data_IF_830971963774
#
_entry.id   IF_830971963774
#
_cell.length_a   1.000
_cell.length_b   1.000
_cell.length_c   1.000
_cell.angle_alpha   90.00
_cell.angle_beta   90.00
_cell.angle_gamma   90.00
#
_symmetry.space_group_name_H-M   'P 1'
#
loop_
_entity.id
_entity.type
_entity.pdbx_description
1 polymer ?
#
# COMPACT_ATOMS: atom_id res chain seq x y z
N UNK A 1 -0.63 -15.10 4.60
CA UNK A 1 -0.73 -16.48 4.86
C UNK A 1 0.17 -16.88 6.13
N UNK A 2 1.04 -17.07 6.44
CA UNK A 2 2.07 -17.17 7.64
C UNK A 2 1.75 -16.26 8.68
N UNK A 3 1.50 -15.10 8.87
CA UNK A 3 0.88 -14.59 9.82
C UNK A 3 -0.43 -15.40 10.43
N UNK A 4 -1.35 -15.10 9.91
CA UNK A 4 -2.68 -15.82 9.81
C UNK A 4 -2.57 -16.93 10.61
N UNK A 5 -2.04 -18.09 9.60
CA UNK A 5 -2.30 -19.36 10.51
C UNK A 5 -1.56 -19.37 11.74
N UNK A 6 -0.92 -18.89 12.12
CA UNK A 6 0.03 -18.75 13.03
C UNK A 6 -1.25 -17.83 14.56
N UNK A 7 -1.45 -17.11 14.28
CA UNK A 7 -1.73 -16.13 15.11
C UNK A 7 -3.52 -16.39 15.30
N UNK A 8 -3.79 -16.84 14.32
CA UNK A 8 -5.56 -17.27 14.15
C UNK A 8 -5.97 -17.95 15.73
N UNK A 9 -5.40 -19.32 15.46
CA UNK A 9 -5.33 -20.40 16.96
C UNK A 9 -4.78 -19.63 18.52
N UNK A 10 -4.15 -18.69 18.43
CA UNK A 10 -3.58 -17.94 19.09
C UNK A 10 -4.52 -16.98 19.74
N UNK A 11 -4.77 -16.03 18.72
CA UNK A 11 -6.53 -15.56 19.27
C UNK A 11 -7.40 -16.45 19.64
N UNK A 12 -7.65 -17.35 19.66
CA UNK A 12 -8.78 -18.54 19.92
C UNK A 12 -8.46 -18.53 21.35
N UNK A 13 -6.72 -18.93 21.55
CA UNK A 13 -6.25 -19.34 22.89
C UNK A 13 -6.47 -18.20 23.37
N UNK A 14 -6.79 -17.00 23.51
CA UNK A 14 -6.90 -15.64 24.28
C UNK A 14 -5.37 -15.38 24.63
N UNK A 15 -4.12 -15.73 23.70
CA UNK A 15 -3.31 -14.83 24.02
C UNK A 15 -2.98 -14.01 22.78
N UNK A 16 -3.58 -12.58 23.40
CA UNK A 16 -3.74 -11.55 22.78
C UNK A 16 -2.19 -10.89 22.49
N UNK A 17 -1.63 -10.74 23.59
CA UNK A 17 0.04 -10.11 24.20
C UNK A 17 0.72 -11.01 22.71
N UNK A 18 0.68 -12.12 22.28
CA UNK A 18 1.14 -12.65 21.39
C UNK A 18 1.01 -11.88 19.45
N UNK A 19 -0.50 -11.91 19.26
CA UNK A 19 -0.86 -11.71 18.31
C UNK A 19 -0.42 -10.35 18.24
N UNK A 20 -0.63 -9.47 18.60
CA UNK A 20 -0.11 -8.07 18.77
C UNK A 20 1.63 -7.37 18.37
N UNK A 21 2.08 -8.56 19.52
CA UNK A 21 3.45 -8.50 19.10
C UNK A 21 4.33 -9.29 17.74
N UNK A 22 3.20 -9.87 16.87
CA UNK A 22 3.33 -10.47 15.98
C UNK A 22 3.23 -9.22 14.71
N UNK A 23 2.12 -9.01 14.76
CA UNK A 23 1.52 -7.77 14.26
C UNK A 23 2.34 -6.63 13.93
N UNK A 24 2.86 -5.96 15.04
CA UNK A 24 3.90 -4.52 15.35
C UNK A 24 5.13 -5.58 14.81
N UNK A 25 5.48 -6.84 15.29
CA UNK A 25 6.92 -6.98 14.42
C UNK A 25 6.80 -6.94 12.86
N UNK A 26 5.61 -7.33 12.30
CA UNK A 26 5.30 -7.44 10.78
C UNK A 26 5.60 -5.57 10.23
N UNK A 27 4.72 -5.40 10.80
CA UNK A 27 4.18 -3.24 10.70
C UNK A 27 6.41 -2.91 10.65
N UNK A 28 7.13 -3.37 11.47
CA UNK A 28 8.49 -2.92 11.69
C UNK A 28 9.23 -3.34 10.60
N UNK A 29 8.92 -4.81 9.92
CA UNK A 29 9.67 -5.25 8.78
C UNK A 29 9.12 -4.80 7.90
N UNK A 30 7.63 -4.56 7.25
CA UNK A 30 7.68 -3.78 6.13
C UNK A 30 8.14 -2.41 6.26
N UNK A 31 8.00 -1.51 7.21
CA UNK A 31 8.86 -0.23 7.07
C UNK A 31 9.94 -0.30 7.10
N UNK A 32 11.07 -1.04 7.46
CA UNK A 32 11.80 -1.03 7.21
C UNK A 32 12.68 -1.90 5.56
N UNK A 33 11.81 -2.62 5.38
CA UNK A 33 11.71 -3.29 3.69
C UNK A 33 11.35 -1.92 2.65
N UNK A 34 10.39 -0.91 3.05
CA UNK A 34 9.57 0.27 2.29
C UNK A 34 10.82 1.10 1.98
N UNK A 35 11.90 0.89 2.82
CA UNK A 35 12.99 1.97 2.58
C UNK A 35 14.40 1.30 1.41
N UNK A 36 14.52 0.20 1.55
CA UNK A 36 15.40 0.14 0.26
C UNK A 36 14.30 0.02 -0.91
N UNK A 37 13.29 -0.41 -0.83
CA UNK A 37 12.35 -0.07 -1.96
C UNK A 37 12.29 1.11 -2.60
N UNK A 38 12.08 2.08 -1.51
CA UNK A 38 12.18 3.34 -1.96
C UNK A 38 13.33 3.78 -2.47
N UNK A 39 14.49 3.84 -2.18
CA UNK A 39 15.85 3.99 -2.83
C UNK A 39 16.00 3.50 -4.07
N UNK A 40 15.62 1.92 -4.23
CA UNK A 40 15.96 1.20 -5.77
C UNK A 40 14.33 2.20 -6.37
N UNK A 41 13.25 2.75 -5.93
CA UNK A 41 12.64 3.09 -6.88
C UNK A 41 12.98 4.47 -7.46
N UNK A 42 13.88 5.39 -6.43
CA UNK A 42 14.48 6.53 -7.19
C UNK A 42 15.53 6.47 -7.93
N UNK A 43 16.04 4.92 -7.91
CA UNK A 43 16.93 4.62 -9.14
C UNK A 43 16.54 4.04 -10.37
N UNK A 44 15.29 3.56 -10.76
CA UNK A 44 14.43 3.03 -11.23
C UNK A 44 15.03 3.24 -12.89
N UNK A 45 14.99 4.84 -13.02
CA UNK A 45 15.14 5.26 -14.21
C UNK A 45 16.81 4.82 -15.03
N UNK A 46 17.65 4.56 -14.39
CA UNK A 46 18.92 4.34 -14.28
C UNK A 46 18.75 2.56 -14.87
N UNK A 47 18.27 1.77 -14.00
CA UNK A 47 17.92 0.69 -14.01
C UNK A 47 17.72 0.16 -15.61
N UNK A 48 16.68 1.07 -15.69
CA UNK A 48 15.63 0.87 -17.38
C UNK A 48 17.00 1.32 -18.11
N UNK A 49 17.28 2.26 -18.14
CA UNK A 49 18.25 2.49 -19.39
C UNK A 49 19.75 1.60 -19.43
N UNK A 50 20.12 1.23 -18.40
CA UNK A 50 21.03 -0.05 -18.40
C UNK A 50 20.13 -1.34 -19.26
N UNK A 51 19.25 -1.48 -19.06
CA UNK A 51 18.27 -2.62 -19.90
C UNK A 51 18.00 -2.32 -21.24
N UNK A 52 18.55 -0.91 -21.63
CA UNK A 52 18.55 -0.69 -22.75
C UNK A 52 16.69 -0.41 -22.97
N UNK A 53 16.39 0.10 -21.77
CA UNK A 53 14.71 0.69 -22.45
C UNK A 53 15.04 1.82 -23.07
N UNK A 54 13.82 1.95 -23.95
CA UNK A 54 13.37 3.23 -24.46
C UNK A 54 13.54 4.43 -23.25
N UNK A 55 14.10 5.35 -23.50
CA UNK A 55 13.96 7.23 -22.46
C UNK A 55 12.85 7.40 -21.76
N UNK A 56 12.19 7.38 -23.31
CA UNK A 56 11.04 8.41 -22.89
C UNK A 56 9.82 7.07 -21.29
N UNK A 57 9.89 5.81 -22.23
CA UNK A 57 9.23 4.97 -21.36
C UNK A 57 10.06 5.13 -19.85
N UNK A 58 11.16 4.57 -20.02
CA UNK A 58 12.29 5.30 -18.49
C UNK A 58 11.77 6.04 -17.67
N UNK A 59 11.47 7.16 -18.24
CA UNK A 59 11.00 8.58 -17.73
C UNK A 59 9.70 8.21 -17.24
N UNK A 60 8.75 7.94 -17.91
CA UNK A 60 7.48 8.24 -17.40
C UNK A 60 7.33 6.76 -16.13
N UNK A 61 7.66 5.43 -16.28
CA UNK A 61 8.02 4.64 -15.21
C UNK A 61 8.68 5.13 -13.94
N UNK A 62 9.92 5.95 -13.91
CA UNK A 62 10.16 6.32 -12.86
C UNK A 62 10.00 7.88 -12.17
N UNK A 63 8.87 8.68 -13.09
CA UNK A 63 8.06 9.34 -12.57
C UNK A 63 6.58 9.11 -11.76
N UNK A 64 6.07 7.84 -12.27
CA UNK A 64 5.39 6.91 -11.48
C UNK A 64 5.35 6.39 -10.47
N UNK A 65 6.66 5.48 -10.51
CA UNK A 65 7.26 5.25 -8.90
C UNK A 65 7.66 5.77 -8.31
N UNK A 66 8.18 7.11 -8.61
CA UNK A 66 8.25 8.65 -7.27
C UNK A 66 7.49 9.10 -6.69
N UNK A 67 6.23 9.19 -7.06
CA UNK A 67 4.93 9.39 -6.82
C UNK A 67 4.38 8.72 -6.58
N UNK A 68 4.48 6.91 -6.22
CA UNK A 68 3.71 6.12 -5.40
C UNK A 68 4.91 5.76 -4.23
N UNK A 69 6.10 6.12 -4.16
CA UNK A 69 6.93 6.49 -3.23
C UNK A 69 5.91 6.32 -1.33
N UNK A 70 5.31 7.37 -1.42
CA UNK A 70 4.41 7.26 -0.60
C UNK A 70 3.28 6.17 -0.49
N UNK A 71 3.03 5.65 -1.29
CA UNK A 71 2.00 4.41 -0.96
C UNK A 71 2.55 3.32 -0.07
N UNK A 72 4.12 2.88 -0.58
CA UNK A 72 4.49 2.12 0.10
C UNK A 72 4.76 2.12 1.70
N UNK A 73 4.58 3.59 2.48
CA UNK A 73 4.25 3.97 3.89
C UNK A 73 2.60 3.56 4.27
N UNK A 74 1.74 3.93 3.51
CA UNK A 74 0.06 3.54 3.48
C UNK A 74 0.15 2.24 3.63
N UNK A 75 1.25 1.59 2.64
CA UNK A 75 0.64 -0.17 2.84
C UNK A 75 1.11 -0.52 3.59
N UNK A 76 2.41 -0.61 4.16
CA UNK A 76 3.22 -1.02 5.73
C UNK A 76 2.53 -0.94 6.64
N UNK A 77 1.69 0.24 7.00
CA UNK A 77 0.45 0.42 7.94
C UNK A 77 -1.17 -0.62 7.45
N UNK A 78 -1.34 -0.59 6.32
CA UNK A 78 -2.42 -1.55 5.82
C UNK A 78 -2.41 -2.76 5.87
N UNK A 79 -0.98 -3.14 5.67
CA UNK A 79 -1.10 -4.91 5.13
C UNK A 79 -1.28 -5.44 6.68
N UNK A 80 -0.80 -5.14 7.80
CA UNK A 80 -0.49 -5.49 9.34
C UNK A 80 -2.11 -5.57 9.83
N UNK A 81 -2.85 -3.89 9.28
CA UNK A 81 -3.91 -3.60 9.72
C UNK A 81 -5.27 -4.41 9.39
N UNK A 82 -5.27 -4.92 8.04
CA UNK A 82 -5.87 -5.70 7.85
C UNK A 82 -5.92 -7.37 8.03
N UNK A 83 -5.13 -7.61 8.16
CA UNK A 83 -4.25 -9.18 8.95
C UNK A 83 -5.08 -8.81 10.34
N UNK A 84 -4.18 -8.21 11.22
CA UNK A 84 -5.10 -8.18 12.71
C UNK A 84 -6.42 -8.28 12.51
N UNK A 85 -7.53 -7.39 11.54
CA UNK A 85 -9.18 -7.46 11.63
C UNK A 85 -9.26 -8.78 11.11
N UNK A 86 -8.21 -9.83 10.14
CA UNK A 86 -8.83 -10.74 9.76
C UNK A 86 -8.87 -11.83 10.61
N UNK A 87 -8.09 -11.93 11.52
CA UNK A 87 -7.23 -12.58 12.62
C UNK A 87 -8.66 -12.56 13.65
N UNK A 88 -9.33 -11.43 14.14
CA UNK A 88 -10.30 -11.57 14.75
C UNK A 88 -12.00 -11.63 14.12
N UNK A 89 -11.48 -11.93 12.84
CA UNK A 89 -13.19 -12.79 11.96
C UNK A 89 -13.77 -11.43 11.40
N UNK A 90 -13.36 -9.63 11.58
CA UNK A 90 -13.76 -8.59 11.91
C UNK A 90 -13.73 -8.38 10.17
N UNK A 91 -13.96 -9.25 9.08
CA UNK A 91 -13.65 -9.13 8.25
C UNK A 91 -14.90 -7.69 7.36
N UNK A 92 -16.37 -8.01 8.01
CA UNK A 92 -17.02 -6.74 7.21
C UNK A 92 -16.85 -5.82 6.99
N UNK A 93 -16.48 -4.86 8.49
CA UNK A 93 -15.95 -3.35 8.44
C UNK A 93 -14.78 -3.05 7.37
N UNK A 94 -13.83 -4.31 7.47
CA UNK A 94 -12.89 -3.95 6.21
C UNK A 94 -13.51 -3.85 4.81
N UNK A 95 -14.31 -4.82 4.49
CA UNK A 95 -14.89 -4.98 3.03
C UNK A 95 -15.72 -3.42 2.69
N UNK A 96 -16.37 -2.87 3.98
CA UNK A 96 -17.50 -1.87 3.76
C UNK A 96 -16.29 -0.76 3.43
N UNK A 97 -15.22 -0.28 4.06
CA UNK A 97 -14.77 0.74 4.01
C UNK A 97 -13.81 0.44 2.82
N UNK A 98 -13.31 -0.91 2.30
CA UNK A 98 -12.56 -1.12 1.35
C UNK A 98 -13.77 -0.56 0.07
N UNK A 99 -15.04 -1.24 -0.08
CA UNK A 99 -15.90 -0.60 -1.19
C UNK A 99 -15.80 0.65 -1.80
N UNK A 100 -16.22 1.41 0.15
CA UNK A 100 -16.13 3.11 -0.12
C UNK A 100 -15.16 4.08 -0.60
N UNK A 101 -14.14 3.21 -0.09
CA UNK A 101 -12.65 3.55 -0.86
C UNK A 101 -12.57 3.60 -2.08
N UNK A 102 -12.82 2.72 -2.97
CA UNK A 102 -13.06 2.06 -4.04
C UNK A 102 -13.83 3.04 -4.75
N UNK A 103 -15.11 3.22 -4.51
CA UNK A 103 -16.31 4.03 -5.42
C UNK A 103 -15.33 5.47 -4.84
N UNK A 104 -15.13 6.01 -3.91
CA UNK A 104 -14.28 7.41 -4.31
C UNK A 104 -13.04 7.07 -4.93
N UNK A 105 -12.63 6.42 -5.50
CA UNK A 105 -11.32 6.19 -6.31
C UNK A 105 -11.39 6.39 -7.91
N UNK A 106 -12.57 5.91 -8.12
CA UNK A 106 -12.47 6.63 -9.14
C UNK A 106 -12.77 8.08 -9.51
N UNK A 107 -13.92 8.84 -8.69
CA UNK A 107 -14.03 10.36 -9.16
C UNK A 107 -12.93 10.87 -8.48
N UNK A 108 -11.62 10.75 -7.87
CA UNK A 108 -10.71 11.07 -7.61
C UNK A 108 -9.14 10.40 -8.41
N UNK A 109 -10.02 9.67 -9.23
CA UNK A 109 -8.45 9.35 -10.58
C UNK A 109 -9.35 10.54 -11.50
N UNK A 110 -10.70 10.41 -12.12
CA UNK A 110 -10.86 11.01 -12.96
C UNK A 110 -10.40 12.54 -12.57
N UNK A 111 -10.25 13.30 -11.82
CA UNK A 111 -10.32 14.43 -11.32
C UNK A 111 -8.59 14.95 -11.29
N UNK A 112 -7.79 13.79 -11.00
CA UNK A 112 -6.59 13.92 -10.49
C UNK A 112 -6.12 13.46 -12.10
N UNK A 113 -6.44 13.21 -13.16
CA UNK A 113 -6.28 12.69 -14.75
C UNK A 113 -6.82 13.60 -15.35
N UNK A 114 -8.33 13.83 -15.65
CA UNK A 114 -8.96 14.55 -16.83
C UNK A 114 -8.52 16.16 -16.48
N UNK A 115 -8.91 16.33 -15.21
CA UNK A 115 -9.06 17.96 -14.78
C UNK A 115 -7.82 18.73 -14.30
N UNK A 116 -7.41 18.01 -14.01
CA UNK A 116 -5.79 18.12 -13.05
C UNK A 116 -5.22 18.60 -14.16
N UNK A 117 -5.36 17.64 -15.32
CA UNK A 117 -4.29 17.14 -16.12
C UNK A 117 -3.15 16.43 -15.84
N UNK A 118 -3.14 15.88 -15.07
CA UNK A 118 -1.40 15.43 -13.99
C UNK A 118 -1.29 13.85 -14.40
N UNK A 119 -1.91 13.50 -15.75
CA UNK A 119 -1.60 12.55 -16.61
C UNK A 119 -1.43 11.26 -15.49
N UNK A 120 -0.09 10.49 -15.76
CA UNK A 120 0.37 9.34 -14.71
C UNK A 120 0.76 9.75 -13.77
N UNK A 121 0.84 11.09 -13.61
CA UNK A 121 1.01 11.37 -12.07
C UNK A 121 0.08 11.19 -11.01
N UNK A 122 -1.14 12.00 -11.99
CA UNK A 122 -2.64 11.97 -11.62
C UNK A 122 -3.13 9.99 -11.08
N UNK A 123 -2.49 8.99 -11.87
CA UNK A 123 -2.67 7.94 -11.70
C UNK A 123 -2.33 7.45 -10.10
N UNK A 124 -0.56 7.74 -9.99
CA UNK A 124 -0.33 6.95 -8.61
C UNK A 124 -0.69 7.74 -7.85
N UNK A 125 -0.94 9.10 -7.81
CA UNK A 125 -1.31 9.85 -6.77
C UNK A 125 -2.47 9.42 -6.53
N UNK A 126 -3.70 9.30 -7.55
CA UNK A 126 -5.17 8.42 -6.93
C UNK A 126 -4.65 7.52 -6.28
N UNK A 127 -4.13 6.25 -6.46
CA UNK A 127 -3.62 5.42 -5.48
C UNK A 127 -3.15 5.39 -4.44
N UNK A 128 -2.42 6.57 -4.21
CA UNK A 128 -1.86 6.75 -2.77
C UNK A 128 -3.44 7.61 -1.91
N UNK A 129 -3.61 8.65 -2.48
CA UNK A 129 -4.79 8.88 -2.08
C UNK A 129 -5.75 7.67 -1.51
N UNK A 130 -6.16 7.35 -2.08
CA UNK A 130 -7.28 5.86 -2.27
C UNK A 130 -6.48 4.97 -1.03
N UNK A 131 -5.56 4.68 -0.74
CA UNK A 131 -4.94 3.75 0.41
C UNK A 131 -5.06 4.43 1.64
N UNK A 132 -4.69 5.69 1.64
CA UNK A 132 -4.91 6.72 2.96
C UNK A 132 -6.11 7.06 3.08
N UNK A 133 -7.09 6.69 2.42
CA UNK A 133 -8.32 7.18 2.69
C UNK A 133 -9.19 6.01 3.27
N UNK A 134 -8.31 4.68 2.64
CA UNK A 134 -8.81 3.04 3.57
C UNK A 134 -8.50 3.08 4.61
N UNK A 135 -6.75 3.73 5.10
CA UNK A 135 -6.20 3.96 6.45
C UNK A 135 -7.19 4.82 7.27
N UNK A 136 -7.82 5.81 7.19
CA UNK A 136 -8.42 6.71 7.40
C UNK A 136 -9.78 6.15 7.98
N UNK A 137 -10.25 5.14 7.01
CA UNK A 137 -11.36 4.83 7.59
C UNK A 137 -11.39 3.56 8.43
N UNK A 138 -9.98 2.78 8.78
CA UNK A 138 -10.22 1.65 9.29
C UNK A 138 -9.63 2.06 10.57
#
# INVERSE_FOLDING_TARGET
MGVESICFPAFRAKRYNLVRATIQRGLILLLFTSLPVSLLWIKTKKILEMLKQDEDLAAEAHIFLLYSVPDLLVESFLHPLRAYLKIQSKTLPLSICTAIANILHLPITFLLVQYLGFGIKGIALSGVLSNFNLVVFL
#
